data_IF_072882022832
#
_entry.id   IF_072882022832
#
_cell.length_a   1.000
_cell.length_b   1.000
_cell.length_c   1.000
_cell.angle_alpha   90.00
_cell.angle_beta   90.00
_cell.angle_gamma   90.00
#
_symmetry.space_group_name_H-M   'P 1'
#
loop_
_entity.id
_entity.type
_entity.pdbx_description
1 polymer ?
#
# COMPACT_ATOMS: atom_id res chain seq x y z
N UNK A 1 -67.58 -3.53 -29.98
CA UNK A 1 -67.00 -2.76 -28.57
C UNK A 1 -65.53 -3.52 -28.56
N UNK A 2 -64.49 -3.29 -29.01
CA UNK A 2 -63.80 -3.04 -28.57
C UNK A 2 -62.85 -2.35 -27.95
N UNK A 3 -62.42 -2.85 -26.59
CA UNK A 3 -61.82 -2.54 -25.64
C UNK A 3 -60.30 -2.15 -26.00
N UNK A 4 -59.80 -1.16 -25.90
CA UNK A 4 -58.07 -0.89 -25.89
C UNK A 4 -57.79 -0.80 -24.46
N UNK A 5 -56.66 -1.53 -24.36
CA UNK A 5 -55.96 -1.01 -22.79
C UNK A 5 -54.16 -0.87 -23.14
N UNK A 6 -54.25 0.33 -23.03
CA UNK A 6 -53.09 1.43 -22.41
C UNK A 6 -52.35 0.58 -21.39
N UNK A 7 -51.30 0.10 -21.41
CA UNK A 7 -49.89 -0.31 -20.95
C UNK A 7 -49.30 0.52 -20.87
N UNK A 8 -49.90 1.69 -19.70
CA UNK A 8 -48.66 2.41 -19.12
C UNK A 8 -47.26 2.03 -18.48
N UNK A 9 -46.19 1.73 -19.37
CA UNK A 9 -44.58 1.67 -18.81
C UNK A 9 -44.20 2.57 -18.52
N UNK A 10 -43.91 3.07 -16.63
CA UNK A 10 -43.23 3.35 -15.95
C UNK A 10 -41.80 3.35 -16.03
N UNK A 11 -41.20 3.94 -16.80
CA UNK A 11 -39.26 4.08 -17.00
C UNK A 11 -38.75 4.70 -15.25
N UNK A 12 -38.84 3.85 -14.48
CA UNK A 12 -38.06 4.54 -13.27
C UNK A 12 -36.50 4.81 -13.80
N UNK A 13 -36.23 6.04 -13.84
CA UNK A 13 -34.68 7.02 -13.82
C UNK A 13 -34.00 6.67 -12.49
N UNK A 14 -33.67 5.33 -12.96
CA UNK A 14 -32.72 5.32 -11.37
C UNK A 14 -31.07 6.53 -12.11
N UNK A 15 -31.82 7.41 -11.34
CA UNK A 15 -30.80 8.51 -10.73
C UNK A 15 -29.63 7.70 -9.80
N UNK A 16 -28.51 7.16 -10.93
CA UNK A 16 -27.22 7.20 -10.40
C UNK A 16 -26.43 8.56 -9.71
N UNK A 17 -27.10 8.55 -8.61
CA UNK A 17 -25.75 9.48 -7.72
C UNK A 17 -24.46 9.14 -7.72
N UNK A 18 -23.90 9.49 -8.48
CA UNK A 18 -22.21 9.56 -8.13
C UNK A 18 -22.00 10.02 -6.59
N UNK A 19 -21.88 8.92 -5.88
CA UNK A 19 -21.23 9.31 -4.71
C UNK A 19 -20.17 10.32 -4.85
N UNK A 20 -20.15 12.16 -4.33
CA UNK A 20 -18.83 12.35 -4.80
C UNK A 20 -17.98 11.88 -4.02
N UNK A 21 -16.95 11.86 -4.33
CA UNK A 21 -15.44 11.27 -3.71
C UNK A 21 -15.21 12.38 -1.72
N UNK A 22 -15.54 11.25 -1.31
CA UNK A 22 -15.01 11.78 -0.09
C UNK A 22 -13.92 12.43 0.37
N UNK A 23 -12.69 12.04 -1.02
CA UNK A 23 -11.23 12.56 -0.42
C UNK A 23 -11.17 13.65 -1.94
N UNK A 24 -10.06 14.48 -1.72
CA UNK A 24 -9.73 15.30 -2.70
C UNK A 24 -8.38 14.56 -3.37
N UNK A 25 -8.07 15.00 -4.62
CA UNK A 25 -7.50 14.75 -5.39
C UNK A 25 -5.95 14.80 -4.76
N UNK A 26 -5.96 15.43 -3.79
CA UNK A 26 -4.65 15.21 -3.14
C UNK A 26 -4.20 14.59 -1.90
N UNK A 27 -5.72 13.83 -0.90
CA UNK A 27 -5.28 12.77 -0.10
C UNK A 27 -4.97 11.86 -0.68
N UNK A 28 -4.49 11.04 0.44
CA UNK A 28 -3.76 9.75 0.37
C UNK A 28 -4.17 8.92 1.59
N UNK A 29 -5.49 8.32 1.44
CA UNK A 29 -6.24 8.05 1.94
C UNK A 29 -5.67 6.46 2.42
N UNK A 30 -5.04 5.65 1.75
CA UNK A 30 -4.64 4.22 1.82
C UNK A 30 -3.36 4.12 1.51
N UNK A 31 -2.71 2.86 1.60
CA UNK A 31 -1.61 1.95 0.99
C UNK A 31 -1.59 2.26 -0.62
N UNK A 32 -0.67 2.79 -0.94
CA UNK A 32 -0.57 3.50 -2.59
C UNK A 32 -1.29 4.56 -2.99
N UNK A 33 -2.16 5.35 -1.91
CA UNK A 33 -3.01 6.70 -2.13
C UNK A 33 -4.34 6.64 -2.64
N UNK A 34 -4.98 7.37 -2.98
CA UNK A 34 -6.15 7.16 -3.63
C UNK A 34 -7.37 6.07 -4.32
N UNK A 35 -5.97 5.65 -5.54
CA UNK A 35 -5.82 4.88 -6.41
C UNK A 35 -5.59 3.42 -6.20
N UNK A 36 -4.62 3.69 -5.38
CA UNK A 36 -3.98 2.03 -4.45
C UNK A 36 -2.79 1.51 -5.63
N UNK A 37 -2.43 2.59 -6.41
CA UNK A 37 -1.49 2.23 -7.85
C UNK A 37 -0.33 3.37 -7.42
N UNK A 38 -0.13 4.08 -6.54
CA UNK A 38 1.71 4.88 -6.30
C UNK A 38 1.32 6.18 -7.44
N UNK A 39 0.17 6.59 -8.12
CA UNK A 39 0.55 7.86 -8.65
C UNK A 39 -0.48 8.97 -7.81
N UNK A 40 -0.04 9.86 -7.81
CA UNK A 40 -0.54 11.21 -7.47
C UNK A 40 -0.43 12.11 -8.30
N UNK A 41 -1.72 13.32 -7.80
CA UNK A 41 -1.75 14.35 -8.58
C UNK A 41 -0.82 15.18 -9.01
N UNK A 42 -0.28 15.27 -10.39
CA UNK A 42 0.42 16.54 -10.52
C UNK A 42 0.72 17.93 -10.34
N UNK A 43 0.66 18.23 -9.04
CA UNK A 43 0.73 19.69 -8.56
C UNK A 43 2.16 20.62 -9.14
N UNK A 44 2.44 21.73 -9.14
CA UNK A 44 3.31 22.19 -9.70
C UNK A 44 4.32 22.86 -8.23
N UNK A 45 5.50 23.06 -7.96
CA UNK A 45 6.10 22.96 -7.00
C UNK A 45 6.43 21.88 -6.30
N UNK A 46 6.58 20.65 -6.73
CA UNK A 46 7.27 19.60 -5.89
C UNK A 46 8.82 19.92 -6.26
N UNK A 47 9.60 19.68 -5.02
CA UNK A 47 10.98 19.51 -5.66
C UNK A 47 11.36 18.38 -6.08
N UNK A 48 12.46 18.46 -6.80
CA UNK A 48 13.44 17.51 -7.06
C UNK A 48 14.45 16.67 -6.77
N UNK A 49 15.12 18.47 -6.10
CA UNK A 49 16.38 18.03 -5.17
C UNK A 49 15.51 18.91 -3.70
N UNK A 50 16.51 18.02 -2.74
CA UNK A 50 16.35 18.23 -1.21
C UNK A 50 17.95 17.85 -0.77
N UNK A 51 17.92 18.31 0.58
CA UNK A 51 18.96 17.95 1.96
C UNK A 51 18.37 17.90 3.16
N UNK A 52 18.82 17.81 4.31
CA UNK A 52 18.48 18.12 5.69
C UNK A 52 18.19 19.28 5.99
N UNK A 53 18.59 20.59 4.97
CA UNK A 53 18.62 21.72 5.46
C UNK A 53 17.76 22.20 3.96
N UNK A 54 17.70 22.15 2.65
CA UNK A 54 17.39 22.46 1.27
C UNK A 54 15.71 22.10 1.14
N UNK A 55 14.79 22.77 1.23
CA UNK A 55 13.51 22.14 0.28
C UNK A 55 12.88 21.21 1.70
N UNK A 56 12.88 21.57 3.24
CA UNK A 56 12.32 20.81 4.16
C UNK A 56 11.59 21.94 4.51
N UNK A 57 10.38 21.94 4.35
CA UNK A 57 9.50 22.51 5.29
C UNK A 57 8.96 22.13 6.62
N UNK A 58 9.04 21.34 7.05
CA UNK A 58 9.24 20.92 8.47
C UNK A 58 9.82 19.25 8.81
N UNK A 59 10.23 19.26 9.65
CA UNK A 59 10.52 17.91 10.09
C UNK A 59 9.91 17.34 11.68
N UNK A 60 9.51 16.06 11.78
CA UNK A 60 9.22 16.30 13.02
C UNK A 60 9.29 14.55 13.47
N UNK A 61 9.92 14.04 14.98
CA UNK A 61 10.02 13.07 15.78
C UNK A 61 9.10 12.05 15.71
N UNK A 62 9.27 10.97 14.94
CA UNK A 62 8.42 9.79 15.58
C UNK A 62 8.81 8.75 16.50
N UNK A 63 8.07 8.83 17.62
CA UNK A 63 8.58 7.56 18.40
C UNK A 63 8.60 6.40 18.11
N UNK A 64 9.17 5.90 18.69
CA UNK A 64 9.50 4.23 17.98
C UNK A 64 9.96 3.84 16.84
N UNK A 65 9.72 2.41 16.31
CA UNK A 65 10.21 2.40 15.12
C UNK A 65 9.33 2.32 14.28
N UNK A 66 8.65 2.15 12.39
CA UNK A 66 7.68 1.91 12.24
C UNK A 66 8.22 1.92 10.31
N UNK A 67 7.85 1.24 9.50
CA UNK A 67 7.40 0.92 8.28
C UNK A 67 6.46 1.35 7.68
N UNK A 68 5.39 1.68 8.34
CA UNK A 68 4.10 2.66 8.11
C UNK A 68 4.51 3.42 7.37
N UNK A 69 4.07 3.57 5.61
CA UNK A 69 4.06 4.93 4.97
C UNK A 69 3.06 6.19 5.60
N UNK A 70 3.08 7.14 5.46
CA UNK A 70 2.32 8.30 5.53
C UNK A 70 0.91 8.11 4.94
N UNK A 71 -0.65 8.40 6.28
CA UNK A 71 -1.72 8.55 5.52
C UNK A 71 -2.21 9.65 5.61
N UNK A 72 -2.56 10.59 4.66
CA UNK A 72 -2.60 11.95 4.77
C UNK A 72 -4.07 12.06 3.97
N UNK A 73 -5.08 12.57 5.16
CA UNK A 73 -6.10 13.27 4.75
C UNK A 73 -6.31 14.47 5.06
N UNK A 74 -6.88 15.60 4.43
CA UNK A 74 -7.47 16.91 4.53
C UNK A 74 -5.71 17.22 5.32
N UNK A 75 -6.23 17.57 6.42
CA UNK A 75 -4.92 18.46 7.06
C UNK A 75 -4.43 17.50 8.33
N UNK A 76 -4.18 16.47 8.44
CA UNK A 76 -3.80 15.30 9.28
C UNK A 76 -3.23 14.05 8.43
N UNK A 77 -1.72 13.79 8.80
CA UNK A 77 -1.11 12.71 8.65
C UNK A 77 -1.13 11.50 10.14
N UNK A 78 -1.11 10.10 9.18
CA UNK A 78 -1.37 9.39 9.98
C UNK A 78 -0.31 8.10 10.20
N UNK A 79 0.63 7.79 11.26
CA UNK A 79 1.08 6.58 10.88
C UNK A 79 0.92 5.52 11.70
N UNK A 80 1.61 4.45 11.77
CA UNK A 80 1.92 3.29 12.86
C UNK A 80 3.13 3.48 13.22
N UNK A 81 3.51 3.33 14.62
CA UNK A 81 4.93 3.20 15.33
C UNK A 81 4.88 2.45 16.12
N UNK A 82 5.72 1.87 17.23
CA UNK A 82 5.96 0.49 17.69
C UNK A 82 7.13 1.03 18.65
N UNK A 83 6.92 1.60 19.87
CA UNK A 83 7.84 1.22 20.85
C UNK A 83 9.04 0.23 21.29
N UNK A 84 9.58 -0.74 20.98
CA UNK A 84 10.56 -1.43 21.31
C UNK A 84 10.95 -2.06 22.82
N UNK A 85 11.23 -0.71 23.15
CA UNK A 85 11.37 -0.81 24.76
C UNK A 85 10.30 -0.49 25.67
N UNK A 86 9.38 0.03 25.45
CA UNK A 86 7.90 0.12 25.97
C UNK A 86 7.24 -0.78 25.79
N UNK A 87 7.42 -1.93 24.64
CA UNK A 87 6.81 -3.06 24.09
C UNK A 87 5.28 -2.40 23.76
N UNK A 88 4.76 -1.61 23.08
CA UNK A 88 3.78 -0.98 22.33
C UNK A 88 3.72 -0.57 21.31
N UNK A 89 2.58 -1.00 20.41
CA UNK A 89 2.01 -0.59 19.38
C UNK A 89 1.19 0.54 19.35
N UNK A 90 1.41 1.43 18.53
CA UNK A 90 0.97 3.12 18.72
C UNK A 90 0.29 3.62 17.06
N UNK A 91 -0.66 4.41 16.80
CA UNK A 91 -1.17 5.39 15.51
C UNK A 91 -0.41 6.79 16.45
N UNK A 92 0.18 7.50 15.22
CA UNK A 92 0.47 9.03 15.38
C UNK A 92 -0.46 9.71 14.74
N UNK A 93 -1.09 10.94 15.15
CA UNK A 93 -2.00 11.89 14.09
C UNK A 93 -0.76 13.16 14.48
N UNK A 94 -0.32 13.85 13.38
CA UNK A 94 0.15 14.72 12.80
C UNK A 94 -0.39 15.93 12.09
N UNK A 95 -0.31 17.37 12.27
CA UNK A 95 -0.63 18.57 11.42
C UNK A 95 0.06 18.36 10.53
N UNK A 96 -0.69 18.51 9.09
CA UNK A 96 0.29 18.34 7.91
C UNK A 96 0.69 19.65 7.67
N UNK A 97 0.43 21.15 8.30
CA UNK A 97 1.06 22.13 8.23
C UNK A 97 2.46 22.61 8.24
N UNK A 98 2.74 22.15 9.85
CA UNK A 98 3.52 22.18 10.82
C UNK A 98 4.67 21.25 11.28
N UNK A 99 4.00 19.96 11.10
CA UNK A 99 4.56 18.84 11.72
C UNK A 99 4.16 18.51 13.12
N UNK A 100 3.55 19.14 13.38
CA UNK A 100 3.18 18.95 15.41
C UNK A 100 2.40 17.81 15.31
N UNK A 101 2.49 17.24 16.48
CA UNK A 101 1.91 15.82 16.93
C UNK A 101 0.56 16.36 17.52
N UNK A 102 -0.18 16.14 16.70
CA UNK A 102 -1.54 16.02 17.68
C UNK A 102 -2.33 15.14 18.79
N UNK A 103 -1.86 13.66 18.13
CA UNK A 103 -2.08 12.93 19.63
C UNK A 103 -1.02 11.68 18.88
N UNK A 104 -1.03 10.87 19.89
CA UNK A 104 -0.46 9.08 19.78
C UNK A 104 -1.45 8.58 20.45
N UNK A 105 -1.96 7.36 19.99
CA UNK A 105 -3.06 6.15 20.91
C UNK A 105 -1.93 4.58 20.61
N UNK A 106 -1.80 4.25 22.08
CA UNK A 106 -1.43 3.01 22.11
C UNK A 106 -2.89 2.11 22.07
N UNK A 107 -2.60 1.09 21.10
CA UNK A 107 -3.36 0.50 20.12
C UNK A 107 -3.37 -1.22 20.41
N UNK A 108 -1.85 -1.38 21.43
CA UNK A 108 -1.73 -2.50 21.76
C UNK A 108 -0.65 -2.41 22.85
N UNK A 109 -0.47 -2.97 23.93
CA UNK A 109 0.64 -2.98 24.88
C UNK A 109 1.10 -4.40 24.99
N UNK A 110 2.38 -5.03 25.34
CA UNK A 110 2.29 -6.36 26.04
C UNK A 110 3.53 -7.08 24.76
N UNK A 111 4.03 -8.18 25.21
CA UNK A 111 5.06 -8.91 24.61
C UNK A 111 5.17 -9.11 22.81
N UNK A 112 5.79 -8.56 22.44
CA UNK A 112 5.70 -8.65 20.99
C UNK A 112 6.19 -9.99 20.13
N UNK A 113 5.60 -10.24 19.01
CA UNK A 113 5.90 -11.44 18.38
C UNK A 113 7.19 -11.70 18.16
N UNK A 114 7.90 -12.64 18.18
CA UNK A 114 9.02 -13.16 18.00
C UNK A 114 9.49 -13.59 16.78
N UNK A 115 10.76 -14.00 16.40
CA UNK A 115 10.94 -14.23 14.99
C UNK A 115 11.04 -12.72 13.51
N UNK A 116 10.67 -11.66 14.55
CA UNK A 116 10.64 -10.91 13.36
C UNK A 116 12.35 -10.93 12.25
N UNK A 117 11.81 -10.50 11.05
CA UNK A 117 13.44 -9.80 10.33
C UNK A 117 13.88 -8.65 10.58
N UNK A 118 15.41 -8.87 10.60
CA UNK A 118 16.07 -7.77 11.12
C UNK A 118 15.30 -6.09 9.96
N UNK A 119 14.82 -6.47 8.76
CA UNK A 119 14.43 -5.88 7.97
C UNK A 119 12.68 -5.90 7.99
N UNK A 120 12.20 -5.83 9.06
CA UNK A 120 11.17 -5.84 9.62
C UNK A 120 11.04 -5.06 10.38
N UNK A 121 9.37 -4.38 10.73
CA UNK A 121 8.95 -3.50 12.01
C UNK A 121 7.67 -3.75 12.93
N UNK A 122 7.56 -3.84 13.97
CA UNK A 122 6.04 -3.97 14.50
C UNK A 122 5.66 -3.50 14.24
N UNK A 123 5.56 -2.34 13.12
CA UNK A 123 4.45 -1.61 12.76
C UNK A 123 4.20 -1.27 11.12
N UNK A 124 4.27 -1.98 10.13
CA UNK A 124 4.73 -2.57 8.88
C UNK A 124 3.75 -2.25 8.28
N UNK A 125 2.00 -2.03 8.27
CA UNK A 125 1.45 -1.65 8.26
C UNK A 125 0.81 -0.17 7.70
N UNK A 126 -0.04 0.28 6.94
CA UNK A 126 -0.36 1.74 6.56
C UNK A 126 -1.73 1.76 7.22
N UNK A 127 -1.94 3.01 8.09
CA UNK A 127 -3.31 3.67 8.27
C UNK A 127 -4.27 3.39 7.17
N UNK A 128 -5.47 3.27 7.51
CA UNK A 128 -6.00 3.20 6.07
C UNK A 128 -7.21 4.66 7.10
N UNK A 129 -7.93 5.35 5.93
CA UNK A 129 -8.50 6.44 6.04
C UNK A 129 -9.97 6.35 5.71
N UNK A 130 -11.37 6.16 6.31
CA UNK A 130 -12.47 5.91 5.38
C UNK A 130 -13.22 7.24 5.19
N UNK A 131 -12.47 8.17 5.63
CA UNK A 131 -13.60 9.51 5.52
C UNK A 131 -14.37 9.66 7.22
N UNK A 132 -14.26 8.79 8.21
CA UNK A 132 -15.05 8.62 9.29
C UNK A 132 -13.92 8.10 10.02
N UNK A 133 -13.16 7.06 10.04
CA UNK A 133 -12.63 6.29 11.12
C UNK A 133 -11.44 5.99 10.33
N UNK A 134 -10.36 5.47 11.13
CA UNK A 134 -8.72 4.97 10.93
C UNK A 134 -8.99 3.66 11.19
N UNK A 135 -7.81 2.53 10.40
CA UNK A 135 -8.34 1.40 10.56
C UNK A 135 -6.97 0.68 10.44
N UNK A 136 -6.12 0.01 11.43
CA UNK A 136 -5.03 -0.51 11.27
C UNK A 136 -4.86 -1.45 11.72
N UNK A 137 -3.92 -2.72 11.17
CA UNK A 137 -3.66 -3.70 11.79
C UNK A 137 -2.22 -4.13 12.25
N UNK A 138 -2.30 -5.03 13.45
CA UNK A 138 -0.90 -5.35 14.17
C UNK A 138 -0.84 -6.53 14.24
N UNK A 139 0.42 -7.23 14.54
CA UNK A 139 0.37 -8.60 15.24
C UNK A 139 0.78 -8.06 16.48
N UNK A 140 1.05 -8.85 17.68
CA UNK A 140 1.06 -8.88 19.15
C UNK A 140 0.85 -10.05 19.69
N UNK A 141 2.31 -10.54 20.04
CA UNK A 141 2.35 -12.29 21.07
C UNK A 141 2.15 -12.98 19.61
N UNK A 142 1.02 -14.11 19.76
CA UNK A 142 0.78 -15.01 18.48
C UNK A 142 -0.32 -14.35 17.71
N UNK A 143 -0.70 -13.33 17.73
CA UNK A 143 -2.24 -12.88 17.22
C UNK A 143 -2.42 -11.87 16.57
N UNK A 144 -3.00 -11.88 15.22
CA UNK A 144 -3.08 -10.44 14.52
C UNK A 144 -4.63 -9.93 14.62
N UNK A 145 -4.58 -8.45 14.89
CA UNK A 145 -5.53 -7.71 14.75
C UNK A 145 -5.66 -6.99 13.99
N UNK A 146 -7.15 -6.45 13.61
CA UNK A 146 -7.81 -4.91 13.16
C UNK A 146 -8.29 -4.21 13.85
N UNK A 147 -7.98 -3.18 14.33
CA UNK A 147 -8.78 -2.36 15.20
C UNK A 147 -8.92 -0.81 14.28
N UNK A 148 -10.10 -0.49 14.76
CA UNK A 148 -10.77 1.08 14.67
C UNK A 148 -10.48 2.00 15.08
N UNK A 149 -10.04 2.98 14.69
CA UNK A 149 -10.30 4.50 15.82
C UNK A 149 -10.68 5.59 15.04
N UNK A 150 -11.11 6.86 15.87
CA UNK A 150 -11.85 7.92 15.21
C UNK A 150 -10.42 8.29 15.00
N UNK A 151 -11.19 9.85 14.53
CA UNK A 151 -10.14 10.83 13.93
C UNK A 151 -9.83 11.81 14.95
N UNK A 152 -10.63 11.23 16.16
CA UNK A 152 -9.97 12.03 17.80
C UNK A 152 -8.92 10.72 18.37
N UNK A 153 -8.51 10.24 17.78
CA UNK A 153 -7.66 8.63 17.97
C UNK A 153 -8.30 8.35 18.66
N UNK A 154 -9.37 8.35 19.45
CA UNK A 154 -10.01 6.81 20.53
C UNK A 154 -10.44 5.55 19.58
N UNK A 155 -9.84 4.76 20.16
CA UNK A 155 -10.29 3.16 20.06
C UNK A 155 -11.92 2.82 20.07
N UNK A 156 -12.35 2.63 18.80
CA UNK A 156 -14.11 2.62 18.54
C UNK A 156 -14.13 0.88 19.27
N UNK A 157 -13.44 -0.04 17.90
CA UNK A 157 -13.45 -1.25 18.44
C UNK A 157 -12.11 -2.07 17.95
N UNK A 158 -11.80 -3.28 18.84
CA UNK A 158 -10.65 -4.19 18.26
C UNK A 158 -11.17 -5.54 17.91
N UNK A 159 -10.57 -6.11 17.00
CA UNK A 159 -10.53 -7.35 16.75
C UNK A 159 -9.61 -8.46 16.11
N UNK A 160 -9.65 -9.85 16.95
CA UNK A 160 -8.33 -11.09 16.49
C UNK A 160 -9.15 -10.98 15.50
N UNK A 161 -8.56 -11.78 14.40
CA UNK A 161 -8.48 -11.67 13.13
C UNK A 161 -8.04 -13.47 13.00
N UNK A 162 -7.01 -14.04 13.69
CA UNK A 162 -6.54 -15.17 14.00
C UNK A 162 -4.87 -15.11 14.13
N UNK A 163 -4.58 -16.68 14.87
CA UNK A 163 -2.89 -16.78 15.40
C UNK A 163 -2.28 -16.60 13.87
N UNK A 164 -1.16 -15.96 14.53
CA UNK A 164 -0.32 -15.63 13.55
C UNK A 164 1.40 -15.59 13.84
N UNK A 165 2.03 -16.40 13.19
CA UNK A 165 3.14 -16.85 13.95
C UNK A 165 4.16 -16.13 12.23
N UNK A 166 4.79 -15.06 12.57
CA UNK A 166 6.10 -14.54 12.60
C UNK A 166 6.64 -15.19 11.57
N UNK A 167 7.40 -14.88 10.19
CA UNK A 167 8.56 -15.37 9.61
C UNK A 167 9.45 -13.76 9.00
N UNK A 168 8.58 -13.08 8.27
CA UNK A 168 9.37 -11.91 7.80
C UNK A 168 9.00 -10.42 8.55
N UNK A 169 7.55 -10.58 8.97
CA UNK A 169 6.71 -9.60 9.88
C UNK A 169 5.42 -9.65 9.16
N UNK A 170 5.04 -8.46 9.06
CA UNK A 170 3.36 -8.56 9.18
C UNK A 170 3.37 -7.11 8.35
N UNK A 171 2.57 -6.94 6.80
CA UNK A 171 2.63 -5.90 5.93
C UNK A 171 1.49 -5.73 5.17
N UNK A 172 0.56 -6.65 5.40
CA UNK A 172 -1.08 -6.60 4.66
C UNK A 172 -1.73 -5.21 5.48
N UNK A 173 -1.91 -4.54 4.96
CA UNK A 173 -2.77 -2.91 5.25
C UNK A 173 -4.04 -3.65 5.01
N UNK A 174 -5.26 -3.06 5.80
CA UNK A 174 -6.21 -3.14 5.79
C UNK A 174 -6.85 -2.61 4.02
N UNK A 175 -7.97 -2.98 4.28
CA UNK A 175 -8.82 -2.41 2.13
C UNK A 175 -10.32 -2.19 3.13
N UNK A 176 -10.67 -0.93 2.54
CA UNK A 176 -11.95 -0.21 2.49
C UNK A 176 -12.79 -0.40 1.44
N UNK A 177 -13.48 -0.97 1.00
CA UNK A 177 -14.53 -1.11 0.42
C UNK A 177 -16.03 -1.20 0.89
N UNK A 178 -17.40 -0.10 1.14
CA UNK A 178 -18.23 0.29 0.90
C UNK A 178 -18.40 0.51 2.61
N UNK A 179 -19.27 -0.24 3.22
CA UNK A 179 -19.31 -0.98 4.63
C UNK A 179 -18.18 -1.68 5.15
N UNK A 180 -17.26 -2.20 4.30
CA UNK A 180 -16.07 -3.31 4.31
C UNK A 180 -14.91 -2.96 5.13
N UNK A 181 -14.60 -3.55 5.84
CA UNK A 181 -12.69 -3.63 6.19
C UNK A 181 -12.41 -4.94 5.75
N UNK A 182 -11.84 -4.82 4.73
CA UNK A 182 -11.01 -6.04 4.66
C UNK A 182 -9.52 -6.19 5.48
N UNK A 183 -9.09 -7.29 6.06
CA UNK A 183 -7.88 -7.53 6.48
C UNK A 183 -7.49 -9.01 6.36
N UNK A 184 -6.25 -9.42 5.94
CA UNK A 184 -5.40 -10.67 5.61
C UNK A 184 -4.76 -10.47 6.71
N UNK A 185 -4.40 -12.03 6.66
CA UNK A 185 -3.32 -12.59 7.79
C UNK A 185 -2.84 -14.03 7.25
N UNK A 186 -2.33 -13.86 5.84
CA UNK A 186 -1.48 -15.19 5.80
C UNK A 186 -0.09 -15.13 6.50
N UNK A 187 -0.03 -16.60 6.86
CA UNK A 187 0.74 -17.19 7.49
C UNK A 187 1.39 -18.89 7.58
N UNK A 188 2.40 -18.95 8.29
CA UNK A 188 3.11 -20.63 8.33
C UNK A 188 1.90 -21.57 8.29
N UNK A 189 1.15 -21.55 9.53
CA UNK A 189 0.17 -22.22 10.11
C UNK A 189 -0.85 -22.07 9.49
N UNK A 190 -1.60 -21.33 8.11
CA UNK A 190 -2.59 -21.19 7.77
C UNK A 190 -3.26 -19.60 8.48
N UNK A 191 -3.68 -19.13 7.64
CA UNK A 191 -4.46 -17.74 8.02
C UNK A 191 -5.60 -17.37 7.30
N UNK A 192 -6.24 -16.36 7.38
CA UNK A 192 -7.53 -15.94 7.10
C UNK A 192 -7.31 -14.83 6.22
N UNK A 193 -8.67 -14.50 5.35
CA UNK A 193 -8.96 -12.59 4.78
C UNK A 193 -10.12 -12.88 5.21
N UNK A 194 -10.59 -11.67 6.07
CA UNK A 194 -12.45 -10.96 5.85
C UNK A 194 -12.44 -9.92 6.25
N UNK A 195 -13.79 -9.92 5.87
CA UNK A 195 -14.38 -8.68 5.44
C UNK A 195 -15.19 -8.33 7.01
N UNK A 196 -14.98 -7.36 7.51
CA UNK A 196 -15.15 -6.93 9.01
C UNK A 196 -16.40 -5.54 8.72
N UNK A 197 -17.07 -4.97 9.05
CA UNK A 197 -18.35 -4.12 9.36
C UNK A 197 -17.47 -3.52 9.88
N UNK A 198 -17.30 -2.18 8.93
CA UNK A 198 -16.63 -1.07 9.51
C UNK A 198 -16.81 -0.09 10.88
N UNK A 199 -18.15 0.12 10.90
CA UNK A 199 -18.75 0.54 12.38
C UNK A 199 -18.13 -0.28 13.59
N UNK A 200 -18.85 -1.40 13.25
CA UNK A 200 -18.83 -2.46 14.82
C UNK A 200 -17.46 -3.87 14.61
N UNK A 201 -16.67 -3.80 13.31
CA UNK A 201 -15.53 -5.10 13.79
C UNK A 201 -16.20 -6.14 13.70
N UNK A 202 -17.71 -6.36 13.50
CA UNK A 202 -18.41 -7.83 13.29
C UNK A 202 -17.88 -8.33 11.90
N UNK A 203 -17.37 -9.41 11.84
CA UNK A 203 -16.80 -10.69 11.18
C UNK A 203 -18.14 -10.48 10.02
N UNK A 204 -18.06 -10.14 9.11
CA UNK A 204 -19.58 -10.43 8.02
C UNK A 204 -18.95 -11.68 7.41
N UNK A 205 -17.58 -12.08 6.87
CA UNK A 205 -17.44 -12.94 5.68
C UNK A 205 -15.74 -13.29 6.10
N UNK A 206 -15.27 -14.72 5.80
CA UNK A 206 -14.37 -15.02 5.98
C UNK A 206 -14.04 -16.05 5.06
N UNK A 207 -12.54 -16.16 4.80
CA UNK A 207 -12.10 -17.73 3.45
C UNK A 207 -10.44 -18.15 4.66
N UNK A 208 -10.28 -18.82 4.42
CA UNK A 208 -9.31 -19.61 4.70
C UNK A 208 -7.96 -19.44 3.90
N UNK A 209 -6.60 -19.15 4.17
CA UNK A 209 -5.69 -19.14 3.59
C UNK A 209 -4.66 -20.42 3.48
N UNK A 210 -4.30 -20.53 2.34
CA UNK A 210 -3.19 -21.71 2.12
C UNK A 210 -1.77 -21.11 3.17
N UNK A 211 -1.26 -22.38 3.90
CA UNK A 211 -0.19 -22.59 5.20
C UNK A 211 1.23 -21.76 4.74
N UNK A 212 0.89 -20.45 3.41
CA UNK A 212 2.19 -19.44 3.28
C UNK A 212 1.92 -18.18 3.89
N UNK A 213 3.59 -17.62 4.32
CA UNK A 213 2.98 -16.22 4.83
C UNK A 213 3.38 -15.14 3.36
N UNK A 214 2.42 -14.27 3.77
CA UNK A 214 2.20 -13.47 2.41
C UNK A 214 1.74 -12.01 2.99
N UNK A 215 2.37 -10.60 2.47
CA UNK A 215 2.32 -9.63 2.85
C UNK A 215 1.57 -8.30 2.06
N UNK A 216 1.32 -9.08 0.68
CA UNK A 216 0.45 -8.19 0.20
C UNK A 216 -0.63 -7.57 0.53
N UNK A 217 -0.73 -6.49 0.39
CA UNK A 217 -2.45 -5.78 0.57
C UNK A 217 -3.45 -6.30 -0.37
N UNK A 218 -4.48 -6.22 -0.40
CA UNK A 218 -5.43 -6.51 -1.38
C UNK A 218 -5.71 -5.06 -1.86
N UNK A 219 -6.14 -5.27 -3.49
CA UNK A 219 -6.70 -4.06 -4.05
C UNK A 219 -8.12 -4.00 -4.87
N UNK A 220 -8.64 -2.82 -5.35
CA UNK A 220 -10.03 -3.46 -5.75
C UNK A 220 -9.71 -2.59 -6.99
N UNK A 221 -9.72 -3.47 -8.11
CA UNK A 221 -9.74 -3.29 -10.00
C UNK A 221 -11.28 -2.95 -10.11
N UNK A 222 -11.02 -2.77 -11.01
CA UNK A 222 -12.16 -2.38 -12.34
C UNK A 222 -12.12 -3.44 -13.56
N UNK A 223 -12.62 -4.71 -13.52
CA UNK A 223 -12.26 -5.84 -14.75
C UNK A 223 -13.57 -6.68 -14.98
N UNK A 224 -13.75 -6.50 -16.58
CA UNK A 224 -14.78 -7.36 -17.11
C UNK A 224 -16.49 -6.35 -16.92
N UNK A 225 -16.42 -4.75 -16.53
CA UNK A 225 -17.17 -5.01 -16.33
C UNK A 225 -17.72 -4.38 -14.30
N UNK A 226 -17.00 -5.33 -13.71
CA UNK A 226 -17.18 -5.66 -12.62
C UNK A 226 -16.15 -5.19 -11.19
N UNK A 227 -16.50 -4.21 -9.73
CA UNK A 227 -15.08 -4.29 -8.82
C UNK A 227 -15.38 -5.59 -8.45
N UNK A 228 -13.84 -5.93 -8.75
CA UNK A 228 -13.15 -7.37 -7.77
C UNK A 228 -12.10 -6.95 -7.02
N UNK A 229 -12.45 -7.43 -5.57
CA UNK A 229 -10.96 -7.31 -4.87
C UNK A 229 -9.75 -8.61 -5.27
N UNK A 230 -8.91 -7.40 -5.64
CA UNK A 230 -7.31 -9.19 -5.96
C UNK A 230 -6.37 -8.93 -5.44
N UNK A 231 -5.60 -10.06 -5.33
CA UNK A 231 -4.72 -10.28 -4.33
C UNK A 231 -3.66 -11.30 -4.81
N UNK A 232 -2.06 -11.38 -4.44
CA UNK A 232 -1.62 -12.25 -4.73
C UNK A 232 -0.58 -13.02 -4.07
N UNK A 233 -0.16 -14.21 -3.47
CA UNK A 233 0.66 -14.81 -2.70
C UNK A 233 -0.23 -16.08 -2.75
N UNK A 234 0.77 -17.39 -2.41
CA UNK A 234 0.13 -18.44 -1.73
C UNK A 234 0.42 -19.08 -3.61
N UNK A 235 1.09 -18.94 -4.32
CA UNK A 235 0.96 -19.35 -6.03
C UNK A 235 0.00 -19.08 -6.69
N UNK A 236 -1.01 -18.28 -5.58
CA UNK A 236 -2.26 -18.07 -6.92
C UNK A 236 -2.25 -16.22 -6.76
N UNK A 237 -3.39 -16.03 -7.79
CA UNK A 237 -4.28 -14.55 -7.95
C UNK A 237 -5.10 -14.83 -7.65
N UNK A 238 -5.92 -14.44 -7.01
CA UNK A 238 -7.10 -14.61 -5.57
C UNK A 238 -8.08 -13.22 -6.29
N UNK A 239 -9.40 -13.59 -6.75
CA UNK A 239 -10.37 -12.27 -7.08
C UNK A 239 -11.73 -12.97 -5.84
N UNK A 240 -11.84 -12.21 -5.41
CA UNK A 240 -13.00 -12.02 -4.53
C UNK A 240 -14.18 -10.68 -4.29
N UNK A 241 -15.11 -11.26 -4.18
CA UNK A 241 -16.22 -10.11 -4.30
C UNK A 241 -15.80 -9.15 -3.23
N UNK A 242 -15.80 -8.04 -3.02
CA UNK A 242 -14.68 -7.36 -1.21
C UNK A 242 -16.24 -7.51 -0.40
N UNK A 243 -17.68 -7.45 -0.87
CA UNK A 243 -18.77 -7.24 0.22
C UNK A 243 -19.20 -9.13 0.61
N UNK A 244 -19.11 -9.39 0.02
CA UNK A 244 -20.07 -11.46 -0.18
C UNK A 244 -18.28 -12.11 0.50
N UNK A 245 -16.59 -11.42 0.02
CA UNK A 245 -16.27 -12.94 0.02
C UNK A 245 -16.07 -13.89 -0.69
N UNK A 246 -17.00 -13.83 -1.45
CA UNK A 246 -17.60 -14.65 -2.60
C UNK A 246 -16.36 -14.76 -3.51
N UNK A 247 -15.55 -15.92 -3.95
CA UNK A 247 -14.50 -16.10 -4.80
C UNK A 247 -14.99 -16.56 -6.21
N UNK A 248 -14.72 -14.75 -6.68
CA UNK A 248 -14.88 -14.68 -8.23
C UNK A 248 -13.84 -15.60 -9.29
N UNK A 249 -12.46 -15.45 -9.30
CA UNK A 249 -12.22 -16.44 -9.86
C UNK A 249 -10.68 -16.97 -8.82
N UNK A 250 -9.83 -17.54 -9.32
CA UNK A 250 -8.65 -18.17 -8.64
C UNK A 250 -7.46 -18.32 -9.39
N UNK A 251 -6.51 -18.39 -9.68
CA UNK A 251 -5.54 -18.87 -10.66
C UNK A 251 -4.25 -18.71 -10.57
N UNK A 252 -3.58 -19.85 -11.04
CA UNK A 252 -1.82 -19.56 -10.86
C UNK A 252 -0.97 -18.47 -11.40
N UNK A 253 -0.43 -18.12 -10.76
CA UNK A 253 0.65 -16.87 -11.27
C UNK A 253 0.94 -16.52 -10.57
N UNK A 254 1.49 -16.48 -9.02
CA UNK A 254 2.59 -15.56 -8.42
C UNK A 254 3.64 -16.82 -7.90
N UNK A 255 4.36 -16.08 -6.65
CA UNK A 255 5.20 -17.00 -5.89
C UNK A 255 4.28 -17.63 -4.65
N UNK A 256 5.36 -18.31 -3.58
CA UNK A 256 5.03 -18.70 -2.42
C UNK A 256 4.63 -17.58 -1.48
N UNK A 257 5.69 -16.60 -1.52
CA UNK A 257 5.76 -15.38 -0.77
C UNK A 257 6.15 -14.30 -2.12
N UNK A 258 4.43 -13.55 -1.60
CA UNK A 258 4.48 -12.28 -2.19
C UNK A 258 4.42 -11.32 -0.91
N UNK A 259 5.44 -10.26 -1.38
CA UNK A 259 5.14 -8.25 -0.65
C UNK A 259 4.60 -7.57 -1.62
N UNK A 260 4.85 -7.35 -3.18
CA UNK A 260 4.88 -6.50 -3.71
C UNK A 260 3.27 -6.24 -4.05
N UNK A 261 2.64 -5.30 -3.81
CA UNK A 261 1.17 -5.12 -4.37
C UNK A 261 0.86 -5.37 -6.07
N UNK A 262 0.05 -5.65 -6.01
CA UNK A 262 0.02 -5.77 -7.74
C UNK A 262 -0.68 -4.36 -7.80
N UNK A 263 -0.75 -4.16 -9.49
CA UNK A 263 -1.01 -2.88 -10.05
C UNK A 263 -1.45 -3.16 -11.82
N UNK A 264 -2.54 -2.71 -12.16
CA UNK A 264 -3.31 -3.16 -13.33
C UNK A 264 -3.26 -1.76 -14.45
N UNK A 265 -3.48 -2.16 -15.68
CA UNK A 265 -3.90 -1.02 -16.63
C UNK A 265 -5.52 -1.65 -17.34
N UNK A 266 -6.49 -2.29 -15.82
CA UNK A 266 -7.58 -2.78 -16.50
C UNK A 266 -7.38 -4.33 -17.76
N UNK A 267 -6.84 -4.64 -18.18
CA UNK A 267 -6.68 -5.85 -18.85
C UNK A 267 -6.13 -6.50 -18.67
N UNK A 268 -4.63 -6.36 -17.74
CA UNK A 268 -3.50 -7.07 -17.08
C UNK A 268 -3.53 -7.09 -15.53
N UNK A 269 -3.51 -7.91 -15.23
CA UNK A 269 -2.77 -7.48 -13.38
C UNK A 269 -1.27 -8.51 -13.48
N UNK A 270 -0.75 -7.30 -13.11
CA UNK A 270 0.86 -7.10 -13.08
C UNK A 270 1.69 -7.55 -11.66
N UNK A 271 1.69 -8.58 -11.54
CA UNK A 271 2.34 -9.40 -10.12
C UNK A 271 3.92 -10.03 -10.15
N UNK A 272 4.00 -9.60 -9.28
CA UNK A 272 5.90 -10.43 -8.92
C UNK A 272 6.12 -11.21 -7.42
N UNK A 273 6.90 -11.40 -7.17
CA UNK A 273 7.30 -12.27 -5.92
C UNK A 273 8.95 -12.51 -6.16
N UNK A 274 9.58 -12.83 -5.03
CA UNK A 274 10.74 -13.33 -5.10
C UNK A 274 11.66 -15.06 -4.24
N UNK A 275 10.21 -15.51 -3.57
CA UNK A 275 10.23 -16.83 -3.14
C UNK A 275 9.14 -17.84 -3.42
N UNK A 276 9.70 -19.30 -3.44
CA UNK A 276 11.15 -19.77 -3.62
C UNK A 276 12.34 -19.20 -5.08
N UNK A 277 11.29 -18.42 -6.03
CA UNK A 277 12.05 -18.20 -7.02
C UNK A 277 12.04 -16.61 -7.52
N UNK A 278 12.20 -16.11 -8.60
CA UNK A 278 12.11 -14.62 -9.08
C UNK A 278 11.24 -15.03 -10.34
N UNK A 279 9.63 -13.91 -9.67
CA UNK A 279 9.04 -13.98 -10.51
C UNK A 279 8.20 -13.09 -10.95
N UNK A 280 8.07 -12.51 -12.55
CA UNK A 280 7.02 -11.37 -12.44
C UNK A 280 6.46 -11.08 -13.85
N UNK A 281 5.40 -11.45 -13.93
CA UNK A 281 4.25 -11.47 -15.06
C UNK A 281 2.76 -10.38 -14.64
N UNK A 282 2.45 -10.38 -16.44
CA UNK A 282 1.26 -10.05 -16.88
C UNK A 282 -0.03 -11.25 -16.76
N UNK A 283 -1.07 -11.21 -16.05
CA UNK A 283 -1.91 -12.31 -16.22
C UNK A 283 -3.22 -11.37 -16.76
N UNK A 284 -4.38 -12.13 -17.70
CA UNK A 284 -5.54 -11.30 -18.38
C UNK A 284 -6.29 -11.22 -16.54
N UNK A 285 -6.65 -10.15 -16.64
CA UNK A 285 -7.55 -9.80 -15.14
C UNK A 285 -9.14 -10.24 -15.41
N UNK A 286 -9.59 -11.51 -16.74
CA UNK A 286 -10.47 -11.85 -16.85
C UNK A 286 -11.04 -13.52 -15.97
N UNK A 287 -10.05 -13.29 -15.44
CA UNK A 287 -9.18 -14.81 -14.20
C UNK A 287 -9.95 -16.49 -15.39
N UNK A 288 -9.23 -16.00 -16.56
CA UNK A 288 -8.80 -17.37 -17.22
C UNK A 288 -7.85 -18.12 -17.16
N UNK A 289 -6.87 -17.17 -15.86
CA UNK A 289 -5.38 -17.88 -15.72
C UNK A 289 -4.35 -17.71 -17.00
N UNK A 290 -5.08 -16.67 -18.05
CA UNK A 290 -3.70 -16.45 -19.31
C UNK A 290 -2.79 -16.07 -18.97
N UNK A 291 -1.69 -16.04 -19.09
CA UNK A 291 -0.28 -15.60 -19.03
C UNK A 291 -0.09 -14.35 -20.65
N UNK A 292 0.01 -13.27 -20.06
CA UNK A 292 -0.06 -13.01 -21.03
C UNK A 292 1.33 -12.55 -21.66
N UNK A 293 2.79 -12.49 -20.79
CA UNK A 293 4.20 -12.65 -20.51
C UNK A 293 4.81 -13.04 -19.11
N UNK A 294 5.64 -13.59 -18.84
CA UNK A 294 6.34 -13.91 -17.44
C UNK A 294 8.11 -13.48 -17.97
N UNK A 295 8.59 -12.98 -17.11
CA UNK A 295 9.83 -13.06 -16.82
C UNK A 295 10.54 -13.64 -15.23
N UNK A 296 12.02 -13.89 -15.56
CA UNK A 296 12.63 -14.15 -13.77
C UNK A 296 13.23 -13.03 -13.18
N UNK A 297 12.54 -11.43 -13.79
CA UNK A 297 13.24 -10.54 -12.67
C UNK A 297 12.46 -10.59 -11.49
N UNK A 298 13.20 -9.75 -10.23
CA UNK A 298 12.96 -10.24 -8.79
C UNK A 298 12.59 -8.38 -8.65
N UNK A 299 11.20 -8.42 -8.31
CA UNK A 299 10.61 -7.23 -7.82
C UNK A 299 9.74 -7.61 -6.55
N UNK A 300 10.53 -8.03 -5.37
CA UNK A 300 9.95 -8.73 -4.57
C UNK A 300 9.50 -8.01 -3.61
N UNK A 301 9.74 -6.57 -2.82
CA UNK A 301 9.50 -5.77 -1.83
C UNK A 301 8.91 -4.76 -2.36
N UNK A 302 9.49 -3.96 -3.62
CA UNK A 302 8.52 -2.99 -4.62
C UNK A 302 7.92 -3.66 -5.04
N UNK A 303 6.24 -2.19 -4.67
CA UNK A 303 5.60 -2.37 -6.00
C UNK A 303 5.90 -1.57 -7.04
N UNK A 304 5.22 -2.75 -8.13
CA UNK A 304 5.52 -1.42 -9.19
C UNK A 304 4.31 -0.48 -9.80
N UNK A 305 4.45 0.89 -10.42
CA UNK A 305 4.28 1.50 -10.94
C UNK A 305 3.52 0.99 -12.30
N UNK A 306 2.36 1.46 -13.25
CA UNK A 306 2.23 1.48 -14.53
C UNK A 306 1.59 3.03 -14.84
N UNK A 307 2.19 3.40 -16.18
CA UNK A 307 1.51 4.37 -17.00
C UNK A 307 1.81 4.29 -18.57
N UNK A 308 0.29 4.49 -18.98
CA UNK A 308 0.26 4.38 -20.12
C UNK A 308 0.18 2.71 -20.52
N UNK A 309 1.01 2.57 -21.39
CA UNK A 309 1.74 1.22 -21.87
C UNK A 309 2.84 0.33 -21.06
N UNK A 310 3.37 1.43 -19.84
CA UNK A 310 4.38 0.69 -19.33
C UNK A 310 5.12 0.81 -17.47
N UNK A 311 5.78 -0.52 -17.47
CA UNK A 311 5.51 -0.72 -16.14
C UNK A 311 6.95 -0.04 -15.45
N UNK A 312 7.21 0.95 -14.54
CA UNK A 312 8.07 1.07 -13.76
C UNK A 312 8.42 0.44 -12.80
N UNK A 313 9.67 0.43 -12.12
CA UNK A 313 10.06 -0.21 -10.98
C UNK A 313 11.06 0.27 -10.24
N UNK A 314 11.36 0.23 -9.22
CA UNK A 314 12.89 0.09 -8.39
C UNK A 314 12.93 -1.46 -7.82
N UNK A 315 13.86 -2.03 -8.31
CA UNK A 315 13.85 -3.40 -7.82
C UNK A 315 14.90 -3.66 -6.50
N UNK A 316 14.70 -4.69 -5.63
CA UNK A 316 15.63 -5.07 -4.56
C UNK A 316 16.96 -4.81 -4.36
N UNK A 317 17.74 -5.13 -6.05
CA UNK A 317 18.76 -5.74 -6.28
C UNK A 317 19.63 -4.31 -6.15
N UNK A 318 18.47 -2.79 -6.52
CA UNK A 318 19.53 -1.87 -6.90
C UNK A 318 19.24 -1.21 -8.25
N UNK A 319 18.11 -1.73 -9.19
CA UNK A 319 18.22 -0.97 -10.67
C UNK A 319 16.81 -0.60 -10.45
N UNK A 320 16.92 0.69 -11.42
CA UNK A 320 15.36 1.01 -11.79
C UNK A 320 15.33 -0.04 -13.28
N UNK A 321 14.20 -0.36 -13.74
CA UNK A 321 13.84 -1.04 -14.57
C UNK A 321 12.30 -0.01 -15.44
N UNK A 322 12.39 0.10 -16.83
CA UNK A 322 10.93 -0.16 -17.56
C UNK A 322 10.81 -1.44 -18.24
N UNK A 323 9.83 -1.62 -18.22
CA UNK A 323 9.27 -2.46 -19.13
C UNK A 323 7.71 -2.58 -19.96
N UNK A 324 7.53 -2.89 -21.28
CA UNK A 324 6.77 -2.64 -21.97
C UNK A 324 5.69 -3.66 -21.67
N UNK A 325 4.43 -2.85 -20.57
CA UNK A 325 3.52 -3.67 -19.89
C UNK A 325 2.57 -4.85 -20.85
N UNK A 326 2.14 -4.73 -22.05
CA UNK A 326 1.66 -5.71 -23.36
C UNK A 326 2.89 -6.71 -23.16
N UNK A 327 3.70 -6.68 -23.56
CA UNK A 327 4.75 -7.59 -24.16
C UNK A 327 6.03 -8.06 -23.33
N UNK A 328 5.76 -7.70 -22.06
CA UNK A 328 7.12 -7.62 -20.87
C UNK A 328 8.53 -7.43 -21.41
N UNK A 329 8.49 -6.72 -22.84
CA UNK A 329 9.85 -6.64 -23.35
C UNK A 329 10.44 -5.42 -22.46
N UNK A 330 11.73 -5.49 -22.17
CA UNK A 330 12.80 -4.14 -21.07
C UNK A 330 12.97 -3.08 -22.22
N UNK A 331 12.48 -2.37 -22.00
CA UNK A 331 13.01 -0.70 -22.83
C UNK A 331 14.76 -0.06 -22.27
N UNK A 332 14.69 -0.22 -20.67
CA UNK A 332 16.10 0.13 -20.19
C UNK A 332 15.99 -0.48 -18.99
N UNK A 333 17.36 -0.65 -18.43
CA UNK A 333 17.88 -0.82 -17.18
C UNK A 333 18.41 -0.15 -16.78
N UNK A 334 19.09 0.73 -15.31
CA UNK A 334 19.81 1.27 -14.90
C UNK A 334 19.93 0.65 -13.48
N UNK A 335 21.36 0.98 -13.09
CA UNK A 335 22.13 0.67 -11.46
C UNK A 335 21.74 1.88 -11.28
N UNK A 336 20.98 1.98 -10.06
CA UNK A 336 21.00 2.98 -8.75
C UNK A 336 21.47 2.82 -7.77
N UNK A 337 21.84 1.64 -7.50
CA UNK A 337 22.72 1.45 -6.20
C UNK A 337 21.78 1.08 -4.78
N UNK A 338 22.57 0.31 -3.90
CA UNK A 338 21.80 0.00 -2.76
C UNK A 338 20.85 -1.17 -2.75
N UNK A 339 19.79 -1.34 -2.06
CA UNK A 339 18.40 -2.05 -2.10
C UNK A 339 17.58 -1.45 -2.05
N UNK A 340 15.99 -1.76 -2.83
CA UNK A 340 15.05 -0.83 -2.24
C UNK A 340 13.76 -1.35 -1.63
N UNK A 341 13.37 -1.08 -1.08
CA UNK A 341 11.95 -1.85 -0.11
C UNK A 341 10.99 -0.82 0.02
N UNK A 342 11.63 0.22 -0.41
CA UNK A 342 10.21 1.26 -0.59
C UNK A 342 9.09 0.86 -1.70
N UNK A 343 8.24 1.22 -2.31
CA UNK A 343 7.87 0.95 -3.01
C UNK A 343 7.40 2.43 -3.89
N UNK A 344 7.92 3.11 -5.15
CA UNK A 344 8.10 4.71 -5.68
C UNK A 344 6.79 4.50 -5.98
N UNK A 345 6.77 6.30 -5.62
CA UNK A 345 5.32 7.18 -6.11
C UNK A 345 6.00 7.42 -7.16
N UNK A 346 4.69 7.94 -7.99
CA UNK A 346 4.77 8.94 -9.60
C UNK A 346 3.97 9.91 -9.68
N UNK A 347 4.34 11.29 -10.17
CA UNK A 347 3.91 12.38 -10.45
C UNK A 347 4.39 12.89 -11.38
N UNK A 348 3.06 13.16 -12.34
CA UNK A 348 3.36 13.16 -13.90
C UNK A 348 4.54 12.42 -14.08
N UNK A 349 5.06 12.91 -14.96
CA UNK A 349 6.01 12.37 -15.53
C UNK A 349 7.98 12.10 -14.78
N UNK A 350 7.66 12.13 -13.71
CA UNK A 350 8.51 11.68 -12.18
C UNK A 350 8.29 10.91 -11.36
N UNK A 351 9.55 9.72 -11.15
CA UNK A 351 9.30 8.53 -10.15
C UNK A 351 10.34 9.61 -9.00
N UNK A 352 9.70 8.98 -7.62
CA UNK A 352 10.68 9.12 -6.80
C UNK A 352 10.37 7.63 -5.97
N UNK A 353 11.89 7.03 -6.15
CA UNK A 353 12.24 5.85 -5.47
C UNK A 353 13.28 5.37 -4.20
N UNK A 354 13.19 5.51 -2.77
CA UNK A 354 14.03 5.67 -1.83
C UNK A 354 14.48 4.13 -1.63
N UNK A 355 15.80 4.26 -1.57
CA UNK A 355 16.77 2.93 -1.15
C UNK A 355 16.78 3.02 0.39
N UNK A 356 17.16 1.77 0.78
CA UNK A 356 17.35 1.49 2.35
C UNK A 356 18.65 2.26 2.76
N UNK A 357 19.32 2.67 2.18
CA UNK A 357 20.52 3.94 2.77
C UNK A 357 19.83 5.18 2.51
N UNK A 358 18.58 4.92 2.68
CA UNK A 358 18.68 6.88 2.58
C UNK A 358 18.52 7.74 1.72
N UNK A 359 18.88 7.20 0.47
CA UNK A 359 19.10 7.76 -0.73
C UNK A 359 17.58 8.06 -1.81
N UNK A 360 17.16 9.43 -2.22
CA UNK A 360 15.94 9.06 -3.02
C UNK A 360 16.57 9.35 -4.55
N UNK A 361 16.13 8.63 -5.51
CA UNK A 361 16.33 9.39 -6.37
C UNK A 361 15.05 8.95 -7.57
N UNK A 362 15.33 10.64 -8.00
CA UNK A 362 14.28 11.19 -8.84
C UNK A 362 14.50 11.19 -10.35
N UNK A 363 13.65 10.38 -11.43
CA UNK A 363 13.88 10.17 -12.53
C UNK A 363 12.89 10.49 -13.65
N UNK A 364 12.57 10.40 -14.80
CA UNK A 364 11.54 10.41 -15.85
C UNK A 364 10.85 9.04 -15.78
N UNK A 365 9.43 8.96 -16.13
CA UNK A 365 8.60 8.38 -16.09
C UNK A 365 8.74 8.03 -17.94
N UNK A 366 10.01 7.74 -18.64
CA UNK A 366 10.52 7.75 -19.86
C UNK A 366 10.32 6.60 -20.79
N UNK A 367 9.67 5.78 -21.32
CA UNK A 367 10.34 4.64 -22.33
C UNK A 367 10.81 4.42 -23.09
N UNK A 368 11.49 5.64 -23.62
CA UNK A 368 12.60 5.22 -24.57
C UNK A 368 13.89 5.05 -23.85
N UNK A 369 14.47 6.17 -22.79
CA UNK A 369 15.13 6.45 -22.08
C UNK A 369 15.20 6.16 -20.44
N UNK A 370 16.23 5.84 -20.14
CA UNK A 370 16.58 6.56 -18.39
C UNK A 370 16.70 7.93 -18.44
N UNK A 371 16.42 8.61 -17.44
CA UNK A 371 16.71 10.31 -17.32
C UNK A 371 16.80 10.35 -15.88
N UNK A 372 17.75 10.26 -15.01
CA UNK A 372 18.04 10.81 -14.19
C UNK A 372 17.98 12.44 -13.54
N UNK A 373 16.99 12.78 -12.82
CA UNK A 373 16.61 14.31 -12.68
C UNK A 373 17.56 14.65 -11.30
N UNK A 374 17.44 13.61 -10.00
CA UNK A 374 18.14 14.04 -9.07
C UNK A 374 18.37 12.77 -8.41
N UNK A 375 19.30 12.90 -7.18
CA UNK A 375 19.27 11.86 -6.03
C UNK A 375 20.08 12.70 -4.67
N UNK A 376 18.72 12.39 -3.93
CA UNK A 376 18.81 13.02 -3.03
C UNK A 376 19.39 12.57 -1.57
N UNK A 377 20.24 12.57 -0.53
CA UNK A 377 20.45 11.98 0.68
C UNK A 377 19.45 12.30 1.68
N UNK A 378 18.77 11.74 2.40
CA UNK A 378 17.66 12.11 3.73
C UNK A 378 17.91 10.57 4.99
N UNK A 379 18.37 11.13 6.19
CA UNK A 379 18.71 9.87 7.23
C UNK A 379 20.04 8.47 6.39
N UNK A 380 19.68 7.90 6.97
CA UNK A 380 20.63 6.43 6.47
C UNK A 380 20.00 5.05 6.66
N UNK A 381 18.62 5.11 6.71
CA UNK A 381 17.88 4.23 6.52
C UNK A 381 16.30 4.34 6.21
N UNK A 382 15.77 3.83 5.82
CA UNK A 382 14.23 4.11 4.57
C UNK A 382 13.52 2.42 4.34
N UNK A 383 12.60 2.68 4.84
CA UNK A 383 11.57 1.45 4.53
C UNK A 383 10.05 1.97 4.41
N UNK A 384 9.77 2.94 4.60
CA UNK A 384 8.19 3.55 4.50
C UNK A 384 8.33 4.43 3.19
N UNK A 385 7.35 3.72 2.14
CA UNK A 385 7.41 4.59 1.05
C UNK A 385 7.16 5.98 0.90
N UNK A 386 7.55 6.69 0.08
CA UNK A 386 6.83 7.96 -0.10
C UNK A 386 5.71 8.18 -0.65
N UNK A 387 5.37 9.34 0.28
CA UNK A 387 3.86 9.99 -0.50
C UNK A 387 3.97 11.05 -0.94
N UNK A 388 3.23 11.77 -1.75
CA UNK A 388 2.90 13.00 -2.47
C UNK A 388 1.82 13.42 -2.47
N UNK A 389 1.40 14.65 -1.47
CA UNK A 389 -0.18 15.77 -1.51
C UNK A 389 0.25 16.91 -1.86
N UNK A 390 -0.23 17.51 -3.27
CA UNK A 390 -0.33 18.37 -3.66
C UNK A 390 0.95 18.52 -3.54
N UNK A 391 2.04 19.72 -3.28
CA UNK A 391 3.40 19.96 -3.82
C UNK A 391 4.11 19.99 -2.62
N UNK A 392 3.92 19.13 -1.59
CA UNK A 392 4.68 17.98 -1.03
C UNK A 392 5.17 16.62 -0.98
N UNK A 393 6.19 16.16 -0.94
CA UNK A 393 6.75 14.69 -0.39
C UNK A 393 7.14 14.41 0.65
N UNK A 394 5.93 13.49 1.39
CA UNK A 394 6.59 13.05 2.89
C UNK A 394 7.05 11.26 2.70
N UNK A 395 8.41 12.08 3.92
CA UNK A 395 9.21 10.85 3.36
C UNK A 395 9.62 10.35 5.59
N UNK A 396 9.01 8.76 5.73
CA UNK A 396 9.52 8.77 6.84
C UNK A 396 11.25 8.61 6.65
N UNK A 397 11.86 8.84 7.54
CA UNK A 397 13.70 8.27 7.39
C UNK A 397 14.10 8.12 9.31
N UNK A 398 15.00 7.13 9.31
CA UNK A 398 15.69 6.94 10.19
C UNK A 398 17.11 7.86 10.00
N UNK A 399 17.51 7.67 11.25
CA UNK A 399 19.37 8.38 11.33
C UNK A 399 19.62 7.37 12.48
N UNK A 400 20.21 6.48 12.02
CA UNK A 400 20.77 5.15 12.81
C UNK A 400 22.02 5.74 13.10
N UNK A 401 22.06 5.54 14.51
CA UNK A 401 23.90 5.61 15.41
C UNK A 401 24.21 5.04 16.05
N UNK A 402 24.49 5.45 17.22
CA UNK A 402 24.59 4.84 18.64
C UNK A 402 22.33 4.46 18.99
N UNK A 403 22.00 5.69 18.94
CA UNK A 403 20.84 5.53 19.32
C UNK A 403 19.70 5.42 17.52
N UNK A 404 19.02 4.95 17.13
CA UNK A 404 17.99 4.64 16.34
C UNK A 404 16.65 6.04 16.60
N UNK A 405 16.77 7.14 15.78
CA UNK A 405 15.49 8.04 15.74
C UNK A 405 14.93 8.14 14.45
N UNK A 406 13.23 8.50 14.28
CA UNK A 406 13.27 8.35 13.44
C UNK A 406 12.11 9.78 13.10
N UNK A 407 12.09 10.08 11.93
CA UNK A 407 11.44 11.37 11.58
C UNK A 407 10.90 11.44 10.33
N UNK A 408 9.84 11.92 10.59
CA UNK A 408 9.39 12.41 9.27
C UNK A 408 8.98 13.70 8.43
N UNK A 409 9.51 13.80 7.38
CA UNK A 409 9.68 14.97 6.53
C UNK A 409 8.82 15.46 5.53
N UNK A 410 8.45 16.64 5.68
CA UNK A 410 7.72 17.12 4.70
C UNK A 410 8.99 18.17 3.74
N UNK A 411 8.96 17.82 2.46
CA UNK A 411 9.49 18.02 1.53
C UNK A 411 8.71 19.09 0.65
N UNK A 412 8.95 20.37 0.71
CA UNK A 412 8.58 20.95 -0.47
C UNK A 412 9.38 22.59 -0.28
N UNK A 413 9.09 23.30 -1.42
CA UNK A 413 9.64 24.69 -0.93
C UNK A 413 9.15 25.59 -0.68
N UNK A 414 9.67 26.36 0.15
CA UNK A 414 9.59 27.60 1.23
C UNK A 414 9.15 28.50 0.83
#
# INVERSE_FOLDING_TARGET
>A
MYRSYSLLILFSLFNCLSAESQFTATDWPNWRGLTSDGQAKLVDGLPTEWSQTKNVVWKTFIPGRGHSTPTLVGNHIYLATADEDEMFQSVVCLNKLDGKMIWQTKVHEGQFAVGLNKHASHAGTTVVHDGERLYVNFVIGSQAYASALGLDGKLIWQKPIGKYKVHQGYGSSPMVFGNIVVVKADTKIGGAICGLDKKTGREIWRQERPKFPNYTTPVVIESAGKQQMVFCGCELITSLDPLTGAKLWEVSGSTQECVSTLVTDGTHIFVSGGWPKNHTAAIVADGSGRVAWKNSARVYVPSMLIRDDFLYVTMDAGFAICWNAKTGEEQWKERLGGAFYTSPVMVGNRIYGSNLSGKTFVFEANPNEFKLIAANQLGNEVYASPIVSGDRLYLRVAFKGDERKEFLYAIGKN
#
